data_IF_296975146393
#
_entry.id   IF_296975146393
#
_cell.length_a   1.000
_cell.length_b   1.000
_cell.length_c   1.000
_cell.angle_alpha   90.00
_cell.angle_beta   90.00
_cell.angle_gamma   90.00
#
_symmetry.space_group_name_H-M   'P 1'
#
loop_
_entity.id
_entity.type
_entity.pdbx_description
1 polymer ?
#
# COMPACT_ATOMS: atom_id res chain seq x y z
N UNK A 1 1.49 -15.01 -12.82
CA UNK A 1 0.31 -13.65 -12.35
C UNK A 1 0.05 -13.54 -10.68
N UNK A 2 0.41 -12.21 -10.40
CA UNK A 2 -0.33 -11.57 -9.29
C UNK A 2 -0.93 -11.31 -9.17
N UNK A 3 -2.00 -11.29 -7.71
CA UNK A 3 -2.84 -10.97 -7.38
C UNK A 3 -2.64 -9.07 -6.63
N UNK A 4 -3.52 -8.24 -7.54
CA UNK A 4 -3.27 -6.80 -7.30
C UNK A 4 -4.21 -6.62 -6.37
N UNK A 5 -3.92 -5.95 -5.12
CA UNK A 5 -5.14 -5.17 -3.95
C UNK A 5 -5.06 -3.28 -4.77
N UNK A 6 -6.01 -2.97 -4.64
CA UNK A 6 -6.20 -1.80 -4.39
C UNK A 6 -6.73 -0.61 -3.30
N UNK A 7 -5.42 -0.42 -2.46
CA UNK A 7 -5.06 0.26 -1.27
C UNK A 7 -5.66 1.21 -1.27
N UNK A 8 -6.81 1.96 0.02
CA UNK A 8 -7.12 3.22 -0.39
C UNK A 8 -6.33 3.79 1.32
N UNK A 9 -5.75 4.77 1.25
CA UNK A 9 -4.82 4.82 2.70
C UNK A 9 -5.64 6.72 2.90
N UNK A 10 -5.94 6.42 3.94
CA UNK A 10 -6.62 8.21 4.45
C UNK A 10 -5.48 8.41 5.61
N UNK A 11 -4.57 9.31 5.76
CA UNK A 11 -3.77 9.86 6.47
C UNK A 11 -3.76 11.48 6.71
N UNK A 12 -3.12 11.85 7.74
CA UNK A 12 -2.96 13.46 7.98
C UNK A 12 -2.08 13.72 7.07
N UNK A 13 -1.78 15.05 6.73
CA UNK A 13 -0.40 15.51 5.20
C UNK A 13 1.17 15.15 6.29
N UNK A 14 0.57 15.09 7.27
CA UNK A 14 2.20 14.94 7.97
C UNK A 14 2.68 13.48 7.92
N UNK A 15 2.26 12.65 8.02
CA UNK A 15 2.72 11.47 7.50
C UNK A 15 2.69 10.92 6.21
N UNK A 16 2.31 11.88 5.27
CA UNK A 16 2.09 11.96 3.75
C UNK A 16 3.32 10.94 3.41
N UNK A 17 4.63 11.49 3.65
CA UNK A 17 5.93 11.15 3.03
C UNK A 17 5.99 9.57 3.31
N UNK A 18 5.89 9.53 5.10
CA UNK A 18 6.05 7.95 5.26
C UNK A 18 5.27 6.99 4.25
N UNK A 19 4.07 7.41 4.76
CA UNK A 19 3.16 6.11 3.81
C UNK A 19 3.50 6.16 2.60
N UNK A 20 4.06 6.91 1.66
CA UNK A 20 4.24 6.97 0.36
C UNK A 20 5.49 6.04 0.16
N UNK A 21 6.27 6.40 0.82
CA UNK A 21 7.77 5.61 0.80
C UNK A 21 7.48 4.13 1.28
N UNK A 22 6.80 3.82 2.20
CA UNK A 22 6.31 2.39 2.58
C UNK A 22 5.41 2.07 1.25
N UNK A 23 4.49 2.35 0.47
CA UNK A 23 4.10 1.95 -0.21
C UNK A 23 5.01 1.69 -1.74
N UNK A 24 5.89 2.48 -1.65
CA UNK A 24 7.10 2.69 -3.12
C UNK A 24 8.02 1.30 -2.82
N UNK A 25 8.69 0.82 -1.58
CA UNK A 25 9.36 -0.27 -0.72
C UNK A 25 7.91 -1.36 -1.05
N UNK A 26 7.09 -1.60 -1.03
CA UNK A 26 6.26 -2.80 -1.00
C UNK A 26 5.61 -3.04 -3.15
N UNK A 27 6.13 -2.21 -3.91
CA UNK A 27 6.19 -2.04 -5.33
C UNK A 27 4.97 -1.98 -5.65
N UNK A 28 4.13 -0.67 -4.62
CA UNK A 28 2.89 0.32 -5.03
C UNK A 28 3.47 0.78 -6.16
N UNK A 29 2.24 0.92 -6.90
CA UNK A 29 1.70 1.80 -8.06
C UNK A 29 1.03 3.10 -7.46
N UNK A 30 1.36 4.78 -7.63
CA UNK A 30 0.10 5.29 -7.33
C UNK A 30 -0.64 5.70 -8.69
N UNK A 31 -2.09 5.49 -7.98
CA UNK A 31 -3.40 5.44 -9.03
C UNK A 31 -4.23 6.68 -9.07
N UNK A 32 -4.59 7.61 -7.43
CA UNK A 32 -4.81 8.69 -7.59
C UNK A 32 -4.19 9.27 -5.86
N UNK A 33 -4.82 10.18 -5.51
CA UNK A 33 -3.98 11.13 -4.26
C UNK A 33 -5.09 12.83 -4.28
N UNK A 34 -5.93 12.21 -3.17
CA UNK A 34 -6.96 13.52 -3.14
C UNK A 34 -6.52 14.16 -1.75
N UNK A 35 -6.46 15.71 -1.78
CA UNK A 35 -6.38 16.80 -1.01
C UNK A 35 -7.99 16.71 -0.01
N UNK A 36 -7.85 16.15 1.35
CA UNK A 36 -9.05 16.66 2.45
C UNK A 36 -8.12 18.01 3.23
N UNK A 37 -8.00 18.86 3.19
CA UNK A 37 -7.79 20.02 3.99
C UNK A 37 -6.47 19.48 4.73
N UNK A 38 -6.45 19.10 5.87
CA UNK A 38 -5.53 18.34 6.61
C UNK A 38 -5.09 16.82 6.80
N UNK A 39 -5.98 16.24 5.81
CA UNK A 39 -6.19 14.98 5.69
C UNK A 39 -6.15 14.42 3.82
N UNK A 40 -4.87 13.38 3.96
CA UNK A 40 -4.62 13.34 2.12
C UNK A 40 -5.32 11.64 2.07
N UNK A 41 -6.37 11.53 1.23
CA UNK A 41 -6.60 9.92 0.55
C UNK A 41 -5.49 9.93 -0.52
N UNK A 42 -4.58 8.95 -0.12
CA UNK A 42 -4.02 8.50 -1.59
C UNK A 42 -4.84 6.51 -1.65
N UNK A 43 -4.51 6.26 -3.10
CA UNK A 43 -4.64 5.09 -3.49
C UNK A 43 -3.44 4.13 -4.23
N UNK A 44 -3.52 3.45 -3.95
CA UNK A 44 -2.05 2.54 -4.59
C UNK A 44 -2.52 1.29 -4.93
N UNK A 45 -2.47 0.71 -6.12
CA UNK A 45 -2.26 -0.73 -6.78
C UNK A 45 -0.90 -1.45 -5.95
N UNK A 46 -1.21 -2.09 -4.98
CA UNK A 46 0.10 -2.99 -4.36
C UNK A 46 -0.10 -4.27 -4.65
N UNK A 47 0.74 -4.94 -5.28
CA UNK A 47 0.70 -6.60 -4.68
C UNK A 47 0.44 -7.36 -3.26
N UNK A 48 -0.46 -7.55 -3.83
CA UNK A 48 -1.44 -8.46 -2.59
C UNK A 48 -0.42 -9.36 -1.54
N UNK A 49 0.22 -9.87 -2.17
CA UNK A 49 1.41 -10.89 -1.15
C UNK A 49 2.28 -9.85 -0.21
N UNK A 50 2.96 -8.71 -0.57
CA UNK A 50 3.11 -7.71 -0.25
C UNK A 50 2.07 -6.74 1.41
N UNK A 51 0.88 -7.09 0.65
CA UNK A 51 -0.04 -6.19 1.79
C UNK A 51 -0.44 -6.99 2.78
N UNK A 52 -0.36 -8.70 2.89
CA UNK A 52 -0.62 -9.49 3.83
C UNK A 52 0.11 -9.77 4.75
N UNK A 53 1.84 -9.23 4.33
CA UNK A 53 2.88 -9.83 5.08
C UNK A 53 3.06 -8.87 6.62
N UNK A 54 2.86 -7.63 6.38
CA UNK A 54 3.76 -6.38 7.00
C UNK A 54 3.41 -5.21 6.66
N UNK A 55 1.87 -5.05 5.59
CA UNK A 55 2.12 -3.89 5.19
C UNK A 55 1.21 -2.56 6.08
N UNK A 56 0.23 -3.64 6.54
CA UNK A 56 -1.22 -2.82 8.07
C UNK A 56 -0.03 -2.38 9.22
N UNK A 57 1.00 -3.16 9.91
CA UNK A 57 1.29 -3.04 11.22
C UNK A 57 2.82 -1.80 10.74
N UNK A 58 3.34 -1.81 9.18
CA UNK A 58 4.59 -0.70 9.29
C UNK A 58 3.31 0.27 8.86
N UNK A 59 2.25 0.43 8.29
CA UNK A 59 1.41 1.54 7.91
C UNK A 59 0.86 2.21 9.45
N UNK A 60 0.34 1.48 10.52
CA UNK A 60 -0.16 2.14 11.85
C UNK A 60 1.12 2.38 12.38
N UNK A 61 2.49 1.78 12.28
CA UNK A 61 3.55 2.34 12.88
C UNK A 61 4.15 3.69 12.49
N UNK A 62 4.10 3.58 11.04
CA UNK A 62 4.66 5.23 10.20
C UNK A 62 3.80 6.08 10.41
N UNK A 63 2.24 6.15 10.83
CA UNK A 63 1.28 7.23 10.60
C UNK A 63 1.13 7.00 12.32
N UNK A 64 1.98 6.57 13.49
CA UNK A 64 1.41 6.65 14.76
C UNK A 64 -0.56 6.08 15.52
N UNK A 65 -0.69 5.01 14.34
CA UNK A 65 -2.06 4.71 13.98
C UNK A 65 -3.03 5.75 13.47
N UNK A 66 -3.00 6.98 13.25
CA UNK A 66 -3.77 7.62 12.23
C UNK A 66 -3.89 6.94 11.01
N UNK A 67 -3.08 6.40 10.42
CA UNK A 67 -3.67 6.14 9.05
C UNK A 67 -4.47 5.63 8.96
N UNK A 68 -5.80 5.14 7.81
CA UNK A 68 -6.72 4.17 8.09
C UNK A 68 -6.26 3.34 6.78
N UNK A 69 -6.72 2.11 6.17
CA UNK A 69 -6.23 0.91 5.30
C UNK A 69 -7.33 0.47 5.07
N UNK A 70 -8.03 0.88 3.96
CA UNK A 70 -8.74 -0.10 2.91
C UNK A 70 -8.48 -1.11 1.85
N UNK A 71 -8.67 -2.08 1.39
CA UNK A 71 -8.03 -2.75 0.22
C UNK A 71 -8.73 -3.89 -0.21
N UNK A 72 -9.56 -4.06 -1.74
CA UNK A 72 -9.91 -4.50 -2.14
C UNK A 72 -9.49 -5.50 -3.43
N UNK A 73 -9.58 -6.57 -3.69
CA UNK A 73 -8.61 -6.96 -4.79
C UNK A 73 -9.64 -6.65 -6.13
N UNK A 74 -8.32 -6.22 -7.33
CA UNK A 74 -8.48 -5.51 -8.04
C UNK A 74 -8.19 -6.35 -9.35
N UNK A 75 -7.40 -7.29 -9.64
CA UNK A 75 -7.14 -7.99 -10.55
C UNK A 75 -6.23 -9.11 -10.52
N UNK A 76 -5.71 -10.09 -11.37
CA UNK A 76 -4.62 -10.28 -11.43
C UNK A 76 -4.09 -9.14 -12.71
N UNK A 77 -2.04 -9.15 -12.25
CA UNK A 77 -1.18 -8.93 -13.11
C UNK A 77 0.04 -10.23 -13.14
N UNK A 78 0.28 -9.72 -14.71
CA UNK A 78 1.52 -10.85 -15.31
C UNK A 78 2.90 -10.20 -14.45
N UNK A 79 3.38 -11.32 -13.36
CA UNK A 79 4.50 -10.41 -12.99
C UNK A 79 5.43 -11.75 -12.98
N UNK A 80 6.62 -11.32 -12.99
CA UNK A 80 7.79 -12.09 -13.36
C UNK A 80 8.18 -12.81 -12.06
N UNK A 81 7.56 -13.71 -11.11
CA UNK A 81 7.43 -14.02 -10.36
C UNK A 81 9.16 -15.51 -10.34
N UNK A 82 10.38 -15.56 -9.55
CA UNK A 82 10.67 -16.37 -9.89
C UNK A 82 10.48 -17.23 -8.11
N UNK A 83 10.41 -18.97 -8.16
CA UNK A 83 9.99 -19.70 -7.04
C UNK A 83 11.59 -19.97 -6.49
N UNK A 84 11.80 -19.51 -4.96
CA UNK A 84 12.81 -20.14 -4.53
C UNK A 84 11.81 -21.52 -3.47
N UNK A 85 13.00 -22.14 -3.49
CA UNK A 85 12.86 -23.53 -3.03
C UNK A 85 13.77 -23.11 -1.76
N UNK A 86 13.70 -23.80 -0.83
CA UNK A 86 14.48 -23.59 0.64
C UNK A 86 15.04 -25.02 0.63
N UNK A 87 16.13 -25.59 0.48
CA UNK A 87 16.83 -26.92 0.77
C UNK A 87 16.37 -27.36 2.57
#
# INVERSE_FOLDING_TARGET
REPIARCNILVPSEYLGNVITLCVEKRGSQVDMVYHGNQVAVTYDIPMAEVVLDFFDRLKSTSRGYASLDYNFQRFEASNMVRVDVL
#
